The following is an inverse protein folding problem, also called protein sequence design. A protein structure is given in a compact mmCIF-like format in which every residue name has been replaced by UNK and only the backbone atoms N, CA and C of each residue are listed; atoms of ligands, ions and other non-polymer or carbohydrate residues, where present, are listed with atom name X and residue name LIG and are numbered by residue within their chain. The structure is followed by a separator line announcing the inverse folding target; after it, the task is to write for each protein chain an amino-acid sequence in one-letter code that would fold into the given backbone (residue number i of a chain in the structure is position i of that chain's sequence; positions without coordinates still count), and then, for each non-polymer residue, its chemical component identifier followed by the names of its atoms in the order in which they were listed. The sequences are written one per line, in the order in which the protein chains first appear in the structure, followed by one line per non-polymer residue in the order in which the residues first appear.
data_IF_592306557173
#
_entry.id   IF_592306557173
#
_cell.length_a   1.000
_cell.length_b   1.000
_cell.length_c   1.000
_cell.angle_alpha   90.00
_cell.angle_beta   90.00
_cell.angle_gamma   90.00
#
_symmetry.space_group_name_H-M   'P 1'
#
loop_
_entity.id
_entity.type
_entity.pdbx_description
1 polymer ?
#
# COMPACT_ATOMS: atom_id res chain seq x y z
N UNK A 1 -24.03 -10.68 -2.65
CA UNK A 1 -23.07 -9.54 -2.84
C UNK A 1 -22.15 -9.71 -3.07
N UNK A 2 -21.38 -8.41 -4.60
CA UNK A 2 -20.38 -8.52 -5.54
C UNK A 2 -19.48 -8.44 -4.03
N UNK A 3 -18.12 -9.24 -4.22
CA UNK A 3 -16.89 -9.34 -3.39
C UNK A 3 -16.24 -7.27 -3.58
N UNK A 4 -15.51 -7.32 -1.88
CA UNK A 4 -14.95 -5.93 -2.09
C UNK A 4 -13.92 -6.01 -1.87
N UNK A 5 -13.16 -5.41 -2.82
CA UNK A 5 -11.50 -5.18 -3.07
C UNK A 5 -10.57 -4.00 -3.02
N UNK A 6 -9.84 -3.93 -1.62
CA UNK A 6 -9.26 -2.34 -1.69
C UNK A 6 -7.70 -2.53 -2.51
N UNK A 7 -7.69 -1.63 -3.02
CA UNK A 7 -6.26 -1.27 -3.64
C UNK A 7 -5.68 -0.47 -2.73
N UNK A 8 -4.37 -0.63 -2.62
CA UNK A 8 -3.64 0.05 -1.88
C UNK A 8 -2.11 0.12 -2.83
N UNK A 9 -1.78 1.14 -3.75
CA UNK A 9 -0.98 1.45 -4.62
C UNK A 9 -0.46 2.37 -4.34
N UNK A 10 1.35 2.22 -4.66
CA UNK A 10 2.06 3.10 -4.50
C UNK A 10 2.20 4.14 -5.82
N UNK A 11 1.22 3.90 -7.13
CA UNK A 11 1.73 4.40 -8.39
C UNK A 11 0.16 3.86 -8.69
N UNK A 12 -0.32 5.29 -9.48
CA UNK A 12 -1.49 4.82 -10.52
C UNK A 12 -0.93 6.18 -11.68
N UNK A 13 -1.48 5.58 -12.61
CA UNK A 13 -0.47 6.35 -14.28
C UNK A 13 -2.90 6.83 -14.48
N UNK A 14 -2.85 8.11 -14.67
CA UNK A 14 -2.29 9.10 -15.13
C UNK A 14 -1.68 10.46 -14.22
N UNK A 15 -1.69 10.14 -12.85
CA UNK A 15 -1.50 10.85 -11.51
C UNK A 15 0.19 10.89 -11.59
N UNK A 16 0.75 9.57 -12.01
CA UNK A 16 2.88 9.70 -12.13
C UNK A 16 3.06 9.31 -13.43
N UNK A 17 4.02 9.24 -13.97
CA UNK A 17 4.32 8.75 -14.93
C UNK A 17 4.45 7.06 -15.36
N UNK A 18 4.16 6.66 -16.51
CA UNK A 18 4.29 5.26 -16.59
C UNK A 18 5.47 4.63 -16.63
N UNK A 19 5.28 3.65 -15.58
CA UNK A 19 5.92 2.85 -15.16
C UNK A 19 4.89 1.26 -15.04
N UNK A 20 5.36 0.49 -15.02
CA UNK A 20 4.75 -1.22 -15.23
C UNK A 20 3.87 -1.26 -14.23
N UNK A 21 4.34 -0.73 -12.55
CA UNK A 21 3.58 -0.73 -11.44
C UNK A 21 2.30 0.53 -11.41
N UNK A 22 2.79 2.03 -12.47
CA UNK A 22 1.61 2.55 -12.33
C UNK A 22 0.47 2.32 -14.05
N UNK A 23 0.85 1.29 -14.55
CA UNK A 23 0.09 0.72 -15.17
C UNK A 23 -1.28 0.10 -14.96
N UNK A 24 -0.44 -1.12 -13.77
CA UNK A 24 -0.99 -2.24 -13.56
C UNK A 24 -1.85 -1.42 -12.31
N UNK A 25 -1.45 -0.30 -11.58
CA UNK A 25 -2.26 0.42 -10.46
C UNK A 25 -3.49 1.03 -10.81
N UNK A 26 -3.49 1.48 -12.16
CA UNK A 26 -4.46 1.99 -13.28
C UNK A 26 -5.75 1.00 -13.68
N UNK A 27 -5.10 -0.30 -14.46
CA UNK A 27 -5.92 -1.30 -15.52
C UNK A 27 -5.84 -2.33 -14.35
N UNK A 28 -5.41 -3.00 -13.18
CA UNK A 28 -6.07 -3.86 -12.54
C UNK A 28 -7.14 -3.85 -11.43
N UNK A 29 -7.43 -2.52 -11.25
CA UNK A 29 -8.64 -1.99 -10.07
C UNK A 29 -9.90 -1.91 -11.34
N UNK A 30 -9.55 -1.70 -12.85
CA UNK A 30 -10.57 -1.85 -13.94
C UNK A 30 -11.04 -2.86 -14.35
N UNK A 31 -10.43 -3.61 -14.85
CA UNK A 31 -10.46 -5.33 -14.66
C UNK A 31 -10.85 -5.98 -13.60
N UNK A 32 -10.66 -5.80 -12.28
CA UNK A 32 -11.34 -6.11 -11.06
C UNK A 32 -13.07 -5.97 -10.84
N UNK A 33 -13.04 -4.40 -11.64
CA UNK A 33 -14.22 -4.16 -11.63
C UNK A 33 -15.71 -4.61 -12.86
N UNK A 34 -14.91 -5.35 -13.65
CA UNK A 34 -15.14 -6.36 -14.61
C UNK A 34 -16.03 -7.18 -14.34
N UNK A 35 -14.66 -7.81 -13.82
CA UNK A 35 -14.82 -8.77 -13.19
C UNK A 35 -15.93 -9.19 -12.46
N UNK A 36 -16.49 -8.02 -12.06
CA UNK A 36 -17.78 -8.05 -10.51
C UNK A 36 -17.27 -7.85 -9.36
N UNK A 37 -16.36 -7.37 -9.14
CA UNK A 37 -15.54 -6.70 -7.66
C UNK A 37 -16.00 -5.75 -7.45
N UNK A 38 -16.75 -4.97 -6.33
CA UNK A 38 -16.62 -3.62 -5.77
C UNK A 38 -15.44 -3.29 -5.41
N UNK A 39 -14.84 -1.99 -5.67
CA UNK A 39 -13.69 -1.44 -5.56
C UNK A 39 -13.80 -0.36 -4.91
N UNK A 40 -12.09 -0.16 -4.10
CA UNK A 40 -11.53 1.25 -3.92
C UNK A 40 -10.28 1.03 -3.95
N UNK A 41 -10.16 2.13 -4.15
CA UNK A 41 -8.17 2.53 -4.61
C UNK A 41 -8.16 3.40 -3.85
N UNK A 42 -6.51 3.28 -3.47
CA UNK A 42 -5.79 4.57 -2.74
C UNK A 42 -4.16 4.48 -2.96
N UNK A 43 -3.84 5.90 -3.08
CA UNK A 43 -2.41 5.88 -3.26
C UNK A 43 -1.84 7.47 -2.41
N UNK A 44 -0.49 7.14 -2.37
CA UNK A 44 0.25 8.72 -1.50
C UNK A 44 -0.45 9.45 -2.76
N UNK A 45 -0.48 11.01 -1.96
CA UNK A 45 -0.08 12.43 -2.68
C UNK A 45 1.09 12.90 -2.96
N UNK A 46 2.26 12.25 -3.63
CA UNK A 46 2.93 12.55 -3.99
C UNK A 46 3.23 14.16 -4.28
N UNK A 47 4.57 14.75 -3.86
CA UNK A 47 4.46 16.43 -4.51
C UNK A 47 4.95 16.59 -5.99
N UNK A 48 5.16 15.94 -6.69
CA UNK A 48 5.05 16.26 -7.85
C UNK A 48 3.67 15.35 -8.68
N UNK A 49 2.43 15.38 -8.06
CA UNK A 49 0.88 15.11 -8.69
C UNK A 49 0.73 16.39 -8.93
N UNK A 50 0.43 16.93 -9.72
CA UNK A 50 -0.30 17.85 -10.40
C UNK A 50 -2.10 17.98 -9.96
N UNK A 51 -1.91 18.35 -9.00
CA UNK A 51 -3.58 18.43 -8.72
C UNK A 51 -4.78 19.23 -9.60
N UNK A 52 -4.19 20.23 -9.98
CA UNK A 52 -4.93 20.90 -11.01
C UNK A 52 -5.14 20.13 -12.37
N UNK A 53 -4.24 19.57 -12.78
CA UNK A 53 -4.39 18.45 -14.21
C UNK A 53 -5.26 17.22 -13.68
N UNK A 54 -5.03 16.94 -12.42
CA UNK A 54 -5.60 15.47 -11.97
C UNK A 54 -6.97 15.68 -11.71
N UNK A 55 -7.05 17.24 -11.24
CA UNK A 55 -8.56 17.32 -10.58
C UNK A 55 -8.54 16.98 -9.23
N UNK A 56 -7.53 16.80 -8.51
CA UNK A 56 -7.78 16.06 -7.26
C UNK A 56 -8.87 17.64 -6.31
N UNK A 57 -9.46 17.33 -5.97
CA UNK A 57 -9.80 18.12 -4.58
C UNK A 57 -10.37 17.16 -3.12
N UNK A 58 -10.18 18.25 -1.72
CA UNK A 58 -10.09 17.68 -0.78
C UNK A 58 -11.80 17.12 -0.23
N UNK A 59 -11.40 15.53 0.19
CA UNK A 59 -13.33 15.60 0.91
C UNK A 59 -12.93 15.89 2.48
N UNK A 60 -13.11 17.06 3.17
CA UNK A 60 -13.47 17.60 4.29
C UNK A 60 -13.76 16.53 5.26
N UNK A 61 -15.00 15.93 4.98
CA UNK A 61 -15.30 15.13 6.24
C UNK A 61 -14.55 13.44 6.01
N UNK A 62 -13.35 13.64 5.55
CA UNK A 62 -12.76 12.49 6.06
C UNK A 62 -11.16 13.27 6.13
N UNK A 63 -10.75 14.18 5.74
CA UNK A 63 -9.89 14.93 6.66
C UNK A 63 -9.62 15.12 8.16
N UNK A 64 -8.93 15.59 8.72
CA UNK A 64 -8.26 16.05 10.03
C UNK A 64 -8.55 15.91 11.23
N UNK A 65 -8.19 14.20 10.71
CA UNK A 65 -7.56 12.89 12.13
C UNK A 65 -6.21 13.22 12.03
N UNK A 66 -5.76 13.21 12.81
CA UNK A 66 -4.29 13.50 13.41
C UNK A 66 -4.02 12.20 13.63
N UNK A 67 -2.93 11.60 13.18
CA UNK A 67 -2.07 10.42 12.91
C UNK A 67 -0.92 10.58 13.85
N UNK A 68 -0.51 9.82 15.18
CA UNK A 68 1.14 9.89 15.59
C UNK A 68 1.65 8.87 15.58
N UNK A 69 3.15 9.78 14.75
CA UNK A 69 3.74 9.13 14.40
C UNK A 69 5.22 9.35 15.23
N UNK A 70 5.87 8.45 15.64
CA UNK A 70 7.75 8.86 16.37
C UNK A 70 6.75 10.20 17.41
N UNK A 71 6.30 9.89 18.35
CA UNK A 71 5.64 11.20 19.13
C UNK A 71 5.31 12.56 18.32
N UNK A 72 4.99 12.56 17.18
CA UNK A 72 4.75 13.65 16.24
C UNK A 72 3.43 13.69 15.93
N UNK A 73 2.45 14.52 15.62
CA UNK A 73 0.67 14.63 15.31
C UNK A 73 1.16 15.31 13.71
N UNK A 74 0.82 14.54 12.92
CA UNK A 74 0.77 14.38 11.39
C UNK A 74 -1.05 14.30 11.49
N UNK A 75 -1.62 15.77 10.79
CA UNK A 75 -2.63 15.57 9.96
C UNK A 75 -2.84 15.08 8.89
N UNK A 76 -4.28 14.32 8.62
CA UNK A 76 -4.14 13.61 7.67
C UNK A 76 -5.47 13.94 6.58
N UNK A 77 -4.68 14.07 5.86
CA UNK A 77 -5.76 15.00 4.65
C UNK A 77 -5.86 14.31 3.30
N UNK A 78 -7.14 13.87 2.71
CA UNK A 78 -7.82 12.90 1.84
C UNK A 78 -8.05 13.97 1.06
N UNK A 79 -7.90 14.05 -0.56
CA UNK A 79 -8.07 14.46 -1.44
C UNK A 79 -8.52 12.75 -2.58
N UNK A 80 -9.74 13.20 -3.37
CA UNK A 80 -10.05 12.37 -4.38
C UNK A 80 -10.16 12.57 -5.89
N UNK A 81 -9.87 12.07 -7.00
CA UNK A 81 -9.78 12.28 -8.30
C UNK A 81 -10.56 11.14 -8.69
N UNK A 82 -10.77 11.42 -10.18
CA UNK A 82 -11.02 9.94 -10.74
C UNK A 82 -10.22 9.82 -12.14
N UNK A 83 -10.21 8.63 -12.37
CA UNK A 83 -9.13 8.10 -13.77
C UNK A 83 -10.47 8.01 -14.83
N UNK A 84 -9.94 9.69 -16.25
CA UNK A 84 -10.63 9.93 -16.66
C UNK A 84 -11.35 8.40 -17.67
N UNK A 85 -10.49 7.70 -17.78
CA UNK A 85 -11.05 6.72 -19.00
C UNK A 85 -11.81 5.51 -18.16
N UNK A 86 -11.92 5.28 -17.34
CA UNK A 86 -12.33 3.92 -15.93
C UNK A 86 -13.23 4.16 -15.60
N UNK A 87 -13.58 5.93 -15.14
CA UNK A 87 -14.06 6.59 -13.13
C UNK A 87 -13.72 6.18 -12.47
N UNK A 88 -12.71 5.93 -12.35
CA UNK A 88 -12.21 4.76 -10.55
C UNK A 88 -11.93 6.24 -9.93
N UNK A 89 -12.58 6.16 -8.89
CA UNK A 89 -12.31 7.17 -7.92
C UNK A 89 -10.82 6.59 -6.90
N UNK A 90 -9.70 7.70 -7.32
CA UNK A 90 -8.95 7.34 -6.08
C UNK A 90 -8.26 8.12 -5.55
N UNK A 91 -8.56 7.52 -4.30
CA UNK A 91 -8.15 8.43 -2.63
C UNK A 91 -6.71 9.13 -2.50
N UNK A 92 -6.48 9.69 -2.52
CA UNK A 92 -4.84 10.39 -2.30
C UNK A 92 -4.83 10.52 -0.70
N UNK A 93 -3.87 10.13 -0.18
CA UNK A 93 -3.57 10.30 1.59
C UNK A 93 -2.23 11.21 1.45
N UNK A 94 -2.49 12.51 1.60
CA UNK A 94 -1.90 13.73 2.01
C UNK A 94 -1.42 14.20 3.66
N UNK A 95 -0.45 14.39 3.54
CA UNK A 95 0.20 15.52 4.31
C UNK A 95 1.13 16.40 4.03
N UNK A 96 1.18 17.90 4.97
CA UNK A 96 2.54 18.57 4.68
C UNK A 96 3.59 18.20 4.82
N UNK A 97 4.11 17.75 5.75
CA UNK A 97 5.25 16.92 5.75
C UNK A 97 5.94 16.04 5.03
N UNK A 98 4.94 14.77 4.79
CA UNK A 98 5.68 13.64 4.10
C UNK A 98 5.04 13.81 2.84
N UNK A 99 3.92 14.16 2.23
CA UNK A 99 3.94 14.15 1.02
C UNK A 99 3.49 15.61 0.16
N UNK A 100 3.33 16.42 0.91
CA UNK A 100 2.85 17.69 -0.40
C UNK A 100 3.65 17.97 -0.82
N UNK A 101 4.88 18.08 -0.90
CA UNK A 101 6.35 18.61 -1.27
C UNK A 101 7.27 17.90 -1.78
N UNK A 102 7.16 16.54 -1.51
CA UNK A 102 7.95 15.62 -1.26
C UNK A 102 7.54 14.39 -2.57
N UNK A 103 8.69 14.04 -3.10
CA UNK A 103 8.78 12.84 -4.57
C UNK A 103 8.46 11.35 -3.56
N UNK A 104 8.90 10.65 -4.34
CA UNK A 104 8.39 9.35 -3.45
C UNK A 104 9.67 8.72 -2.78
N UNK A 105 10.88 8.66 -3.21
CA UNK A 105 11.80 7.71 -2.59
C UNK A 105 12.99 9.26 -1.78
N UNK A 106 13.28 9.46 -2.89
CA UNK A 106 14.12 10.74 -2.95
C UNK A 106 14.14 12.29 -3.12
N UNK A 107 14.82 13.20 -2.85
CA UNK A 107 14.95 14.35 -2.52
C UNK A 107 15.24 15.19 -4.40
N UNK A 108 15.39 15.76 -5.02
CA UNK A 108 15.93 16.65 -6.24
C UNK A 108 17.27 16.12 -6.97
N UNK A 109 17.72 15.68 -5.68
CA UNK A 109 19.62 15.57 -5.88
C UNK A 109 19.65 14.10 -5.99
N UNK A 110 18.49 13.58 -5.33
CA UNK A 110 18.68 11.80 -5.85
C UNK A 110 19.10 11.25 -4.47
N UNK A 111 19.04 11.93 -3.05
CA UNK A 111 18.88 11.43 -2.08
C UNK A 111 17.64 10.95 -1.44
N UNK A 112 17.42 9.98 -0.94
CA UNK A 112 16.70 9.52 -0.35
C UNK A 112 15.99 9.59 1.11
N UNK A 113 14.82 9.81 1.38
CA UNK A 113 14.77 10.57 2.23
C UNK A 113 14.88 9.23 3.41
N UNK A 114 15.52 10.25 4.42
CA UNK A 114 15.85 8.84 5.86
C UNK A 114 14.77 9.02 6.75
N UNK A 115 13.29 9.56 6.32
CA UNK A 115 11.94 9.29 7.25
C UNK A 115 10.85 8.46 6.20
N UNK A 116 11.37 7.57 5.44
CA UNK A 116 10.83 6.64 4.13
C UNK A 116 9.97 5.98 4.82
N UNK A 117 10.16 5.13 6.12
CA UNK A 117 9.62 4.69 6.89
C UNK A 117 8.67 4.89 7.39
N UNK A 118 8.54 5.93 8.01
CA UNK A 118 7.55 7.23 8.83
C UNK A 118 6.38 6.95 7.72
N UNK A 119 6.85 7.87 6.47
CA UNK A 119 6.01 7.77 5.52
C UNK A 119 5.01 6.46 5.44
N UNK A 120 5.85 5.47 4.82
CA UNK A 120 5.22 4.12 4.38
C UNK A 120 4.14 3.65 5.97
N UNK A 121 4.34 4.09 6.78
CA UNK A 121 3.56 3.98 8.18
C UNK A 121 2.20 5.00 8.12
N UNK A 122 2.38 6.06 7.91
CA UNK A 122 1.59 6.90 7.89
C UNK A 122 0.90 6.61 6.71
N UNK A 123 0.85 6.41 5.60
CA UNK A 123 0.08 6.30 4.54
C UNK A 123 -0.69 4.79 4.88
N UNK A 124 -0.19 3.79 5.67
CA UNK A 124 -0.73 2.92 5.68
C UNK A 124 -1.77 2.95 6.97
N UNK A 125 -1.64 4.24 7.86
CA UNK A 125 -2.21 4.17 9.12
C UNK A 125 -3.60 4.60 8.42
N UNK A 126 -3.22 5.66 7.06
CA UNK A 126 -4.44 6.76 6.91
C UNK A 126 -5.16 6.22 5.84
N UNK A 127 -4.69 4.97 5.24
CA UNK A 127 -5.45 4.41 4.37
C UNK A 127 -6.75 3.54 5.37
N UNK A 128 -6.29 2.80 5.94
CA UNK A 128 -7.07 2.45 6.99
C UNK A 128 -7.75 3.06 7.89
N UNK A 129 -7.59 3.89 8.06
CA UNK A 129 -8.54 5.26 9.36
C UNK A 129 -9.37 5.71 8.01
N UNK A 130 -9.00 5.96 6.88
CA UNK A 130 -9.92 6.18 6.09
C UNK A 130 -11.45 5.21 5.92
N UNK A 131 -10.76 3.84 5.07
CA UNK A 131 -11.58 2.73 5.02
C UNK A 131 -12.81 2.76 5.96
N UNK A 132 -12.05 2.91 7.55
CA UNK A 132 -13.43 2.99 8.69
C UNK A 132 -14.31 3.82 8.77
N UNK A 133 -13.80 5.65 8.74
CA UNK A 133 -14.72 6.44 8.22
C UNK A 133 -15.84 6.30 7.41
N UNK A 134 -15.11 5.31 6.03
CA UNK A 134 -16.02 5.16 5.17
C UNK A 134 -17.17 3.85 5.34
N UNK A 135 -16.91 3.40 6.78
CA UNK A 135 -18.06 2.31 6.49
C UNK A 135 -17.96 0.93 5.62
N UNK A 136 -16.86 0.68 4.74
CA UNK A 136 -16.87 -0.34 3.94
C UNK A 136 -15.81 -1.16 4.31
N UNK A 137 -15.92 -2.73 4.49
CA UNK A 137 -15.59 -3.68 4.57
C UNK A 137 -14.56 -4.51 3.26
N UNK A 138 -13.42 -4.32 3.37
CA UNK A 138 -13.05 -5.07 2.27
C UNK A 138 -12.70 -6.53 2.23
N UNK A 139 -13.80 -7.94 1.74
CA UNK A 139 -12.96 -8.97 1.65
C UNK A 139 -11.38 -9.23 0.75
N UNK A 140 -10.87 -8.50 0.41
CA UNK A 140 -9.57 -8.32 -0.04
C UNK A 140 -8.49 -7.20 -0.14
N UNK A 141 -7.67 -7.20 1.13
CA UNK A 141 -6.89 -6.15 0.42
C UNK A 141 -5.77 -6.02 -0.41
N UNK A 142 -5.27 -5.68 -1.29
CA UNK A 142 -4.25 -5.82 -2.38
C UNK A 142 -3.40 -4.64 -2.19
N UNK A 143 -1.71 -4.68 -1.45
CA UNK A 143 -1.32 -4.38 -1.80
C UNK A 143 0.19 -4.19 -2.73
N UNK A 144 0.42 -2.58 -2.80
CA UNK A 144 1.12 -2.34 -4.50
C UNK A 144 2.47 -2.03 -3.91
N UNK A 145 3.91 -2.56 -3.97
CA UNK A 145 5.23 -1.59 -4.06
C UNK A 145 5.36 -1.55 -2.26
N UNK A 146 6.50 -1.04 -2.15
CA UNK A 146 6.86 -0.93 -0.86
C UNK A 146 5.88 0.34 0.42
N UNK A 147 5.77 0.79 -0.59
CA UNK A 147 5.09 2.46 0.46
C UNK A 147 3.41 1.36 1.13
N UNK A 148 3.31 0.54 0.26
CA UNK A 148 2.17 -0.17 1.53
C UNK A 148 2.53 -1.39 1.74
N UNK A 149 3.68 -1.71 2.03
CA UNK A 149 4.05 -3.13 2.41
C UNK A 149 3.96 -3.17 3.99
N UNK A 150 3.76 -2.05 5.07
CA UNK A 150 3.58 -2.04 5.93
C UNK A 150 1.65 -2.49 6.55
N UNK A 151 0.83 -2.46 5.90
CA UNK A 151 -0.46 -2.75 5.46
C UNK A 151 -0.87 -4.24 6.15
N UNK A 152 -0.39 -4.66 5.52
CA UNK A 152 -0.21 -6.63 5.87
C UNK A 152 -0.13 -6.71 7.63
N UNK A 153 0.91 -6.04 7.95
CA UNK A 153 1.08 -6.26 9.41
C UNK A 153 0.48 -5.57 10.21
N UNK A 154 -0.52 -4.04 9.68
CA UNK A 154 -1.10 -3.88 10.83
C UNK A 154 -2.14 -3.90 10.44
N UNK A 155 -2.65 -4.78 9.32
CA UNK A 155 -4.25 -5.76 9.54
C UNK A 155 -4.19 -6.38 10.09
N UNK A 156 -3.26 -6.97 10.16
CA UNK A 156 -2.96 -8.61 11.01
C UNK A 156 -3.07 -8.67 13.18
N UNK A 157 -2.46 -7.29 13.08
CA UNK A 157 -2.33 -6.71 14.47
C UNK A 157 -3.08 -5.66 14.79
N UNK A 158 -2.48 -4.16 14.43
CA UNK A 158 -3.51 -2.92 15.39
C UNK A 158 -4.91 -2.81 14.67
N UNK A 159 -5.01 -3.64 13.74
CA UNK A 159 -6.34 -3.24 13.24
C UNK A 159 -7.33 -4.90 13.19
N UNK A 160 -6.83 -5.69 13.98
CA UNK A 160 -7.09 -7.53 13.70
C UNK A 160 -8.59 -7.22 14.21
N UNK A 161 -8.94 -6.74 15.24
CA UNK A 161 -10.39 -6.66 16.22
C UNK A 161 -11.25 -5.88 15.23
N UNK A 162 -11.06 -5.05 14.34
CA UNK A 162 -11.69 -3.81 14.06
C UNK A 162 -12.57 -4.22 13.11
N UNK A 163 -13.99 -4.41 12.99
CA UNK A 163 -14.93 -4.93 12.03
C UNK A 163 -14.94 -4.91 10.79
N UNK A 164 -14.02 -3.65 10.17
CA UNK A 164 -13.75 -3.28 9.02
C UNK A 164 -12.80 -4.36 8.45
N UNK A 165 -12.33 -5.12 8.58
CA UNK A 165 -10.68 -6.17 8.46
C UNK A 165 -10.84 -7.29 9.28
N UNK A 166 -11.85 -7.27 10.04
CA UNK A 166 -11.96 -8.66 10.76
C UNK A 166 -11.79 -9.99 10.07
N UNK A 167 -12.05 -9.90 9.16
CA UNK A 167 -12.05 -10.71 8.03
C UNK A 167 -11.99 -10.57 6.53
N UNK A 168 -10.62 -9.89 6.51
CA UNK A 168 -10.18 -9.31 5.07
C UNK A 168 -8.73 -10.27 4.64
N UNK A 169 -8.78 -10.70 3.60
CA UNK A 169 -7.29 -11.25 3.34
C UNK A 169 -6.48 -10.17 2.92
N UNK A 170 -5.40 -10.29 2.91
CA UNK A 170 -3.93 -9.51 2.42
C UNK A 170 -3.21 -10.01 1.76
N UNK A 171 -2.97 -9.42 0.33
CA UNK A 171 -2.47 -10.13 -0.48
C UNK A 171 -1.00 -8.80 -0.67
N UNK A 172 0.04 -9.14 -0.59
CA UNK A 172 1.20 -8.06 -1.05
C UNK A 172 1.94 -8.61 -2.33
N UNK A 173 1.83 -7.52 -3.18
CA UNK A 173 2.46 -7.56 -4.71
C UNK A 173 4.34 -7.13 -4.91
N UNK A 174 5.17 -7.61 -4.75
CA UNK A 174 6.35 -7.34 -4.36
C UNK A 174 7.09 -6.98 -5.97
N UNK A 175 7.47 -5.96 -6.04
CA UNK A 175 8.07 -5.06 -6.97
C UNK A 175 9.63 -5.09 -6.65
N UNK A 176 10.64 -4.61 -8.17
CA UNK A 176 12.18 -4.88 -8.08
C UNK A 176 12.48 -3.49 -6.90
N UNK A 177 13.28 -3.54 -6.36
CA UNK A 177 13.96 -3.10 -5.03
C UNK A 177 13.94 -1.66 -5.51
N UNK A 178 13.31 -0.57 -4.78
CA UNK A 178 13.12 1.07 -5.34
C UNK A 178 14.22 1.79 -4.41
N UNK A 179 14.81 1.53 -3.53
CA UNK A 179 15.47 1.98 -2.06
C UNK A 179 16.49 1.40 -1.77
N UNK A 180 17.76 1.96 -1.92
CA UNK A 180 18.76 1.23 -1.22
C UNK A 180 18.91 1.62 -0.23
N UNK A 181 18.84 1.85 1.33
CA UNK A 181 18.56 2.51 2.13
C UNK A 181 18.05 2.00 3.28
N UNK A 182 18.30 2.12 4.09
CA UNK A 182 17.09 1.99 5.57
C UNK A 182 15.86 2.68 5.40
N UNK A 183 14.97 2.14 6.45
CA UNK A 183 13.87 2.92 6.26
C UNK A 183 13.64 4.18 7.03
N UNK A 184 14.91 4.29 8.20
CA UNK A 184 14.89 4.94 9.06
C UNK A 184 16.02 4.48 10.20
N UNK A 185 16.63 5.27 10.93
CA UNK A 185 16.90 4.25 12.20
C UNK A 185 16.03 3.93 13.23
N UNK A 186 15.28 4.77 13.55
CA UNK A 186 13.78 4.30 14.60
C UNK A 186 12.79 3.78 13.96
N UNK A 187 12.36 3.37 12.78
CA UNK A 187 11.86 2.38 11.88
C UNK A 187 10.70 1.50 12.51
N UNK A 188 11.77 0.83 13.09
CA UNK A 188 10.90 -0.45 14.44
C UNK A 188 10.47 -0.20 14.90
N UNK A 189 10.59 1.11 15.69
CA UNK A 189 9.74 1.43 16.91
C UNK A 189 8.73 2.53 16.42
N UNK A 190 9.34 3.13 15.36
CA UNK A 190 7.74 3.79 14.71
C UNK A 190 6.52 2.94 14.35
N UNK A 191 7.03 1.68 14.00
CA UNK A 191 5.99 0.63 13.88
C UNK A 191 4.81 0.20 14.74
N UNK A 192 5.16 0.53 15.73
CA UNK A 192 4.24 0.20 17.31
C UNK A 192 3.63 0.96 17.30
N UNK A 193 2.44 0.26 17.39
CA UNK A 193 1.03 0.86 17.69
C UNK A 193 -0.10 -0.21 17.79
N UNK A 194 -0.67 0.35 19.14
CA UNK A 194 -1.90 -0.92 19.58
C UNK A 194 -1.12 -2.32 19.53
N UNK A 195 -0.97 -3.43 19.38
CA UNK A 195 -1.47 -4.29 19.13
C UNK A 195 -0.04 -4.89 18.56
N UNK A 196 0.27 -4.07 17.45
CA UNK A 196 1.95 -3.94 16.58
C UNK A 196 2.81 -3.52 17.84
N UNK A 197 3.35 -4.91 18.76
CA UNK A 197 4.03 -4.58 19.15
C UNK A 197 5.87 -4.72 19.04
N UNK A 198 6.50 -4.25 20.11
CA UNK A 198 8.39 -4.80 19.84
C UNK A 198 8.07 -6.25 19.86
N UNK A 199 7.28 -6.66 20.37
CA UNK A 199 7.64 -8.91 20.56
C UNK A 199 7.37 -8.98 18.98
N UNK A 200 6.75 -8.68 18.14
CA UNK A 200 6.43 -9.35 16.92
C UNK A 200 7.59 -8.46 15.87
N UNK A 201 8.36 -7.77 16.35
CA UNK A 201 9.24 -6.87 15.71
C UNK A 201 10.26 -7.84 15.91
N UNK A 202 10.72 -8.71 16.81
CA UNK A 202 11.71 -9.03 17.52
C UNK A 202 12.76 -10.09 16.54
N UNK A 203 12.14 -10.85 15.52
CA UNK A 203 12.61 -11.50 14.81
C UNK A 203 13.13 -10.77 13.32
N UNK A 204 12.96 -9.84 13.44
CA UNK A 204 13.67 -8.75 12.15
C UNK A 204 14.95 -7.98 12.61
N UNK A 205 15.93 -7.84 11.84
CA UNK A 205 16.52 -6.46 11.85
C UNK A 205 16.15 -5.26 12.24
N UNK A 206 17.34 -4.95 13.18
CA UNK A 206 16.97 -3.62 13.85
C UNK A 206 17.00 -2.41 12.52
N UNK A 207 18.09 -2.57 11.66
CA UNK A 207 18.10 -1.91 10.50
C UNK A 207 17.50 -2.63 9.08
N UNK A 208 15.97 -1.87 9.29
CA UNK A 208 14.82 -2.54 8.48
C UNK A 208 15.16 -1.59 6.78
N UNK A 209 16.01 -2.52 6.01
CA UNK A 209 15.68 -2.17 4.65
C UNK A 209 14.76 -2.97 3.86
N UNK A 210 14.43 -3.01 2.67
CA UNK A 210 12.83 -2.98 1.92
C UNK A 210 13.38 -4.84 1.46
N UNK A 211 14.56 -5.27 1.72
CA UNK A 211 14.16 -6.64 2.08
C UNK A 211 13.56 -7.43 3.64
N UNK A 212 14.57 -6.87 4.92
CA UNK A 212 13.10 -6.71 5.91
C UNK A 212 11.66 -6.39 5.87
N UNK A 213 11.48 -5.17 5.38
CA UNK A 213 9.83 -4.86 5.51
C UNK A 213 9.44 -6.09 4.04
N UNK A 214 9.86 -6.32 2.86
CA UNK A 214 9.36 -7.33 2.69
C UNK A 214 8.79 -8.73 2.96
N UNK A 215 10.20 -9.18 3.46
CA UNK A 215 9.73 -10.09 5.00
C UNK A 215 8.67 -10.23 5.55
N UNK A 216 8.46 -9.43 6.34
CA UNK A 216 7.28 -8.71 7.38
C UNK A 216 5.91 -8.74 7.21
N UNK A 217 5.86 -7.89 5.50
CA UNK A 217 4.88 -7.75 4.69
C UNK A 217 4.17 -9.63 4.36
N UNK A 218 5.29 -10.38 3.94
CA UNK A 218 5.02 -11.17 3.80
C UNK A 218 4.30 -12.12 4.89
N UNK A 219 4.76 -12.15 5.79
CA UNK A 219 4.53 -13.10 7.03
C UNK A 219 3.35 -12.87 7.44
N UNK A 220 2.77 -11.15 7.05
CA UNK A 220 1.38 -11.25 7.45
C UNK A 220 0.36 -11.21 6.24
N UNK A 221 0.80 -11.58 5.55
CA UNK A 221 -0.67 -11.43 4.00
C UNK A 221 -0.65 -13.28 3.69
N UNK A 222 -1.89 -13.14 3.18
CA UNK A 222 -2.41 -14.79 3.10
C UNK A 222 -2.05 -14.93 1.63
N UNK A 223 -1.63 -13.88 0.46
CA UNK A 223 -0.81 -14.63 -0.70
C UNK A 223 0.09 -13.15 -0.93
N UNK A 224 1.21 -13.77 -1.75
CA UNK A 224 1.91 -12.92 -2.31
C UNK A 224 1.94 -13.04 -3.76
N UNK A 225 2.14 -11.61 -4.57
CA UNK A 225 2.24 -11.82 -5.88
C UNK A 225 3.92 -11.07 -6.86
N UNK A 226 4.06 -11.93 -7.47
CA UNK A 226 5.16 -11.39 -8.08
C UNK A 226 4.88 -9.85 -8.88
N UNK A 227 5.32 -8.89 -8.66
CA UNK A 227 3.99 -7.86 -9.51
C UNK A 227 4.55 -7.54 -10.68
N UNK A 228 5.99 -7.73 -10.50
CA UNK A 228 6.93 -7.53 -11.80
C UNK A 228 8.11 -8.22 -11.40
N UNK A 229 8.67 -8.62 -12.31
CA UNK A 229 10.04 -9.19 -12.33
C UNK A 229 11.48 -8.28 -13.25
N UNK A 230 12.31 -8.96 -12.60
CA UNK A 230 12.66 -9.91 -11.65
C UNK A 230 12.51 -9.20 -10.18
N UNK A 231 11.86 -9.62 -9.20
CA UNK A 231 11.90 -9.29 -8.00
C UNK A 231 13.25 -9.69 -7.50
N UNK A 232 13.55 -8.84 -6.00
CA UNK A 232 14.59 -9.76 -5.94
C UNK A 232 14.57 -11.31 -5.42
N UNK A 233 15.51 -12.18 -5.73
CA UNK A 233 15.76 -13.31 -5.33
C UNK A 233 15.36 -14.34 -3.82
N UNK A 234 16.26 -13.42 -2.89
CA UNK A 234 16.06 -13.20 -1.76
C UNK A 234 14.62 -13.38 -0.96
N UNK A 235 13.92 -12.30 -1.30
CA UNK A 235 12.16 -11.98 -1.17
C UNK A 235 11.32 -12.82 -1.74
N UNK A 236 11.70 -13.56 -3.20
CA UNK A 236 10.89 -14.65 -3.63
C UNK A 236 11.14 -16.30 -3.20
N UNK A 237 12.63 -16.83 -2.83
CA UNK A 237 12.74 -17.50 -1.95
C UNK A 237 11.91 -17.56 -0.65
N UNK A 238 11.94 -16.16 -0.07
CA UNK A 238 11.81 -16.50 1.39
C UNK A 238 9.82 -16.81 1.36
N UNK A 239 9.40 -15.91 -0.03
CA UNK A 239 7.82 -16.35 -0.20
C UNK A 239 7.32 -17.85 -0.46
N UNK A 240 7.98 -18.61 -1.35
CA UNK A 240 8.48 -19.96 -1.38
C UNK A 240 8.24 -20.83 -0.43
N UNK A 241 9.16 -20.52 0.51
CA UNK A 241 8.75 -21.34 1.94
C UNK A 241 8.30 -21.19 2.70
N UNK A 242 6.78 -20.12 2.89
CA UNK A 242 5.85 -20.13 3.21
C UNK A 242 4.75 -20.48 2.82
N UNK A 243 3.91 -21.13 3.30
CA UNK A 243 2.66 -22.04 3.62
C UNK A 243 1.54 -20.87 2.94
N UNK A 244 1.61 -20.47 1.64
CA UNK A 244 0.84 -19.28 1.76
C UNK A 244 0.77 -19.45 0.06
N UNK A 245 -0.50 -19.02 -0.75
CA UNK A 245 -0.56 -19.00 -1.82
C UNK A 245 0.44 -17.74 -2.44
N UNK A 246 1.42 -18.13 -3.81
CA UNK A 246 2.40 -17.30 -4.32
C UNK A 246 2.32 -17.45 -5.75
N UNK A 247 2.10 -15.69 -5.98
CA UNK A 247 1.79 -15.90 -7.67
C UNK A 247 2.74 -15.38 -8.52
N UNK A 248 3.36 -16.26 -9.42
CA UNK A 248 4.78 -15.36 -10.06
C UNK A 248 4.15 -14.60 -11.23
N UNK A 249 4.97 -13.89 -11.28
CA UNK A 249 4.92 -12.27 -12.50
C UNK A 249 4.34 -13.26 -13.94
N UNK A 250 2.71 -12.73 -14.21
CA UNK A 250 1.97 -13.27 -15.12
C UNK A 250 2.09 -13.09 -16.53
N UNK A 251 3.60 -12.00 -16.98
CA UNK A 251 2.96 -10.86 -18.14
C UNK A 251 2.48 -10.30 -18.23
N UNK A 252 1.76 -10.07 -19.36
CA UNK A 252 0.95 -8.75 -20.12
C UNK A 252 -0.57 -8.80 -19.36
N UNK A 253 -0.83 -9.92 -19.89
CA UNK A 253 -2.12 -10.68 -19.88
C UNK A 253 -2.40 -10.93 -17.89
N UNK A 254 -2.00 -10.25 -17.40
CA UNK A 254 -2.32 -10.37 -15.96
C UNK A 254 -3.65 -10.49 -15.34
N UNK A 255 -4.77 -9.71 -16.29
CA UNK A 255 -6.29 -9.33 -16.24
C UNK A 255 -6.70 -11.04 -15.18
N UNK A 256 -6.94 -11.69 -15.83
CA UNK A 256 -7.54 -13.48 -15.92
C UNK A 256 -6.88 -13.95 -14.46
N UNK A 257 -5.12 -14.00 -14.74
CA UNK A 257 -4.68 -14.56 -13.43
C UNK A 257 -4.70 -13.60 -12.28
N UNK A 258 -5.12 -12.28 -12.22
CA UNK A 258 -5.54 -11.68 -10.95
C UNK A 258 -6.90 -12.03 -10.71
N UNK A 259 -7.53 -12.06 -11.54
CA UNK A 259 -9.09 -12.71 -10.97
C UNK A 259 -9.22 -14.18 -10.04
N UNK A 260 -8.20 -14.86 -11.03
CA UNK A 260 -8.30 -16.37 -10.38
C UNK A 260 -7.17 -16.60 -9.24
N UNK A 261 -6.42 -16.30 -8.74
CA UNK A 261 -5.72 -15.82 -7.80
C UNK A 261 -6.89 -14.83 -6.58
N UNK A 262 -7.11 -13.93 -6.68
CA UNK A 262 -8.52 -12.93 -5.94
C UNK A 262 -9.54 -14.15 -5.58
N UNK A 263 -10.33 -15.02 -6.64
CA UNK A 263 -11.33 -15.49 -5.99
C UNK A 263 -10.91 -17.23 -5.31
N UNK A 264 -9.62 -16.99 -5.42
CA UNK A 264 -9.13 -18.54 -4.67
C UNK A 264 -9.07 -18.28 -3.12
N UNK A 265 -8.50 -16.64 -2.83
CA UNK A 265 -8.53 -16.49 -1.21
C UNK A 265 -9.85 -16.06 -0.62
N UNK A 266 -10.90 -15.65 -1.74
CA UNK A 266 -11.95 -14.84 -1.01
C UNK A 266 -13.47 -15.66 -1.22
#
# INVERSE_FOLDING_TARGET
MAKKVLFINQEINPYLPETAMSVIGRDLPHKAQEAGFEIRTFMPKWGNINERRGQLHEVIRLSGMNLVIDDTDHPLIIKVASIPTSRIQVYFIDNDDYFSKRRMAEDENGNEYTDNGQRAIFFARGVLETVKKLRWSPDLIVCQGWMSAVVPFYVKTAYHDEPAFANSKVVMSLYPNQLKNILGENFKKCLEFREASAELLKPYNDKFDLIELGKLAIDYSDGVIEGEAPVTESLLKYAEEKPLPLMRYPGEDYGPAYADFFNKLI
#
